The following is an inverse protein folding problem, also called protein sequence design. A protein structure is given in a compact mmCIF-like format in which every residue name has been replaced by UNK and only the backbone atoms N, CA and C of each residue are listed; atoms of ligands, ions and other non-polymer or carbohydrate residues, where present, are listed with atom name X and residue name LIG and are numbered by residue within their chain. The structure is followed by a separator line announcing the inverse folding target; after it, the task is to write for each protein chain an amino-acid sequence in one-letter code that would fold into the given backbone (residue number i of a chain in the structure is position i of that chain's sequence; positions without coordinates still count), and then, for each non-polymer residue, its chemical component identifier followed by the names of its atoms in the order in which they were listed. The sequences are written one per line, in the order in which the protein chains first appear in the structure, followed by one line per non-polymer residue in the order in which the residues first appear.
data_IF_616833998281
#
_entry.id   IF_616833998281
#
_cell.length_a   1.000
_cell.length_b   1.000
_cell.length_c   1.000
_cell.angle_alpha   90.00
_cell.angle_beta   90.00
_cell.angle_gamma   90.00
#
_symmetry.space_group_name_H-M   'P 1'
#
loop_
_entity.id
_entity.type
_entity.pdbx_description
1 polymer ?
#
# COMPACT_ATOMS: atom_id res chain seq x y z
N UNK A 1 8.31 0.58 16.18
CA UNK A 1 7.52 -0.96 16.13
C UNK A 1 9.00 -1.90 15.10
N UNK A 2 9.11 -2.81 15.90
CA UNK A 2 10.61 -4.01 15.11
C UNK A 2 9.69 -4.92 14.45
N UNK A 3 9.90 -5.40 13.30
CA UNK A 3 9.58 -6.40 12.56
C UNK A 3 9.67 -6.63 10.98
N UNK A 4 9.38 -7.68 10.42
CA UNK A 4 9.83 -7.63 9.05
C UNK A 4 9.08 -6.54 8.05
N UNK A 5 9.91 -6.16 7.40
CA UNK A 5 9.72 -4.84 6.53
C UNK A 5 8.94 -5.98 5.22
N UNK A 6 7.45 -5.53 4.91
CA UNK A 6 6.48 -5.80 4.03
C UNK A 6 7.23 -6.14 1.86
N UNK A 7 8.38 -5.05 1.98
CA UNK A 7 8.92 -5.32 0.66
C UNK A 7 10.46 -6.57 0.49
N UNK A 8 11.46 -5.94 1.23
CA UNK A 8 12.77 -7.27 1.59
C UNK A 8 12.60 -7.87 2.38
N UNK A 9 11.79 -7.67 3.96
CA UNK A 9 11.65 -9.02 4.61
C UNK A 9 12.50 -8.75 5.85
N UNK A 10 13.67 -7.82 5.49
CA UNK A 10 14.51 -7.34 6.41
C UNK A 10 13.59 -7.38 8.22
N UNK A 11 14.44 -7.72 8.88
CA UNK A 11 14.09 -7.37 10.08
C UNK A 11 14.16 -6.03 10.87
N UNK A 12 13.97 -4.40 11.00
CA UNK A 12 14.71 -3.78 11.62
C UNK A 12 13.06 -3.19 12.06
N UNK A 13 13.44 -1.64 12.40
CA UNK A 13 12.80 -0.67 12.90
C UNK A 13 11.64 -0.48 11.47
N UNK A 14 10.08 -0.13 11.98
CA UNK A 14 9.25 -0.11 10.70
C UNK A 14 8.82 1.31 10.77
N UNK A 15 8.00 1.49 9.79
CA UNK A 15 7.48 2.69 9.39
C UNK A 15 6.55 2.62 8.45
N UNK A 16 5.16 2.74 9.07
CA UNK A 16 3.91 2.87 8.62
C UNK A 16 3.48 3.31 7.45
N UNK A 17 3.52 3.15 6.13
CA UNK A 17 3.18 3.56 4.73
C UNK A 17 1.59 2.99 4.22
N UNK A 18 0.98 4.53 3.65
CA UNK A 18 0.13 4.29 3.86
C UNK A 18 -0.03 4.12 1.83
N UNK A 19 -0.65 3.06 1.74
CA UNK A 19 -0.79 2.17 0.23
C UNK A 19 -1.42 3.31 -0.63
N UNK A 20 -1.90 4.13 -0.39
CA UNK A 20 -2.95 5.43 -1.17
C UNK A 20 -2.73 6.30 -0.14
N UNK A 21 -2.31 7.66 -0.76
CA UNK A 21 -1.23 8.91 -0.48
C UNK A 21 -1.99 10.00 -1.18
N UNK A 22 -1.65 11.04 0.05
CA UNK A 22 -2.45 12.22 -0.65
C UNK A 22 -4.15 12.48 -0.38
N UNK A 23 -4.39 12.29 -1.31
CA UNK A 23 -6.19 12.45 -0.73
C UNK A 23 -6.89 11.21 -0.61
N UNK A 24 -5.89 9.88 -0.52
CA UNK A 24 -6.98 8.84 -0.59
C UNK A 24 -6.12 8.37 1.04
N UNK A 25 -4.99 9.06 1.74
CA UNK A 25 -4.49 8.89 2.83
C UNK A 25 -5.45 8.46 4.14
N UNK A 26 -6.29 9.73 4.23
CA UNK A 26 -7.73 8.95 5.47
C UNK A 26 -8.46 7.92 5.09
N UNK A 27 -8.87 7.44 3.92
CA UNK A 27 -9.41 6.71 3.56
C UNK A 27 -8.93 4.94 3.66
N UNK A 28 -7.27 5.46 3.57
CA UNK A 28 -6.43 3.93 3.53
C UNK A 28 -6.12 3.59 5.15
N UNK A 29 -5.85 4.57 5.97
CA UNK A 29 -5.38 4.66 6.67
C UNK A 29 -7.44 3.80 8.03
N UNK A 30 -8.33 4.32 7.70
CA UNK A 30 -9.55 3.79 7.82
C UNK A 30 -9.63 2.15 7.05
N UNK A 31 -8.94 1.94 6.50
CA UNK A 31 -9.64 0.65 5.81
C UNK A 31 -8.52 -0.43 5.93
N UNK A 32 -7.80 0.15 6.92
CA UNK A 32 -6.48 -0.61 6.99
C UNK A 32 -5.36 -0.79 5.44
N UNK A 33 -5.40 -0.27 4.90
CA UNK A 33 -4.65 -0.49 3.59
C UNK A 33 -3.26 0.76 3.93
N UNK A 34 -2.75 -0.12 5.10
CA UNK A 34 -1.43 0.74 5.53
C UNK A 34 -0.31 -0.89 5.88
N UNK A 35 0.83 -0.77 5.02
CA UNK A 35 1.70 -1.92 5.53
C UNK A 35 3.11 -0.81 6.28
N UNK A 36 4.20 -1.96 6.78
CA UNK A 36 5.16 -1.51 7.50
C UNK A 36 6.27 -1.98 6.50
N UNK A 37 7.52 -0.79 6.95
CA UNK A 37 8.60 -0.91 5.90
C UNK A 37 9.32 -0.37 6.30
N UNK A 38 10.82 -0.93 5.92
CA UNK A 38 12.12 -0.38 6.77
C UNK A 38 12.55 0.84 6.29
N UNK A 39 13.24 1.79 6.99
CA UNK A 39 13.19 3.06 6.26
C UNK A 39 13.57 3.21 5.18
N UNK A 40 14.65 2.31 4.14
CA UNK A 40 15.21 2.45 3.56
C UNK A 40 13.80 2.08 1.94
N UNK A 41 13.46 0.91 2.29
CA UNK A 41 12.43 0.64 1.64
C UNK A 41 11.10 1.66 1.75
N UNK A 42 10.84 2.49 2.54
CA UNK A 42 9.97 3.37 2.54
C UNK A 42 10.24 4.71 1.57
N UNK A 43 11.67 4.69 2.37
CA UNK A 43 12.36 5.40 1.16
C UNK A 43 12.12 5.97 -0.23
N UNK A 44 12.71 4.61 -0.61
CA UNK A 44 12.46 4.07 -2.11
C UNK A 44 11.29 4.16 -2.72
N UNK A 45 9.73 4.12 -2.12
CA UNK A 45 8.38 4.26 -2.62
C UNK A 45 8.16 5.65 -2.56
N UNK A 46 9.04 6.27 -2.09
CA UNK A 46 8.55 8.22 -2.32
C UNK A 46 9.52 8.82 -3.17
N UNK A 47 10.71 7.61 -3.85
CA UNK A 47 11.07 8.23 -4.54
C UNK A 47 10.81 7.86 -6.23
N UNK A 48 11.64 8.49 -7.21
CA UNK A 48 10.93 7.87 -8.22
C UNK A 48 11.73 6.29 -8.90
N UNK A 49 12.88 5.87 -8.32
CA UNK A 49 13.41 4.67 -8.06
C UNK A 49 12.56 3.52 -7.92
N UNK A 50 11.26 3.91 -7.07
CA UNK A 50 10.92 2.93 -6.21
C UNK A 50 9.11 2.92 -7.07
N UNK A 51 9.16 3.52 -7.89
CA UNK A 51 7.80 3.61 -9.05
C UNK A 51 6.97 2.18 -9.14
N UNK A 52 8.18 1.16 -9.58
CA UNK A 52 7.51 -0.11 -10.07
C UNK A 52 6.97 -0.70 -8.88
N UNK A 53 7.73 -0.46 -7.62
CA UNK A 53 7.56 -1.61 -6.25
C UNK A 53 6.09 -0.98 -5.90
N UNK A 54 6.10 0.32 -6.33
CA UNK A 54 5.37 1.05 -5.50
C UNK A 54 3.58 0.32 -6.11
N UNK A 55 3.54 0.33 -7.06
CA UNK A 55 2.78 -0.49 -8.74
C UNK A 55 1.93 -1.47 -7.83
N UNK A 56 3.51 -2.62 -7.83
CA UNK A 56 3.55 -3.66 -7.01
C UNK A 56 1.97 -4.12 -6.11
N UNK A 57 2.93 -3.13 -5.47
CA UNK A 57 2.38 -3.34 -3.74
C UNK A 57 0.80 -2.79 -3.99
N UNK A 58 0.62 -1.47 -4.95
CA UNK A 58 -0.96 -1.09 -4.64
C UNK A 58 -1.70 -1.70 -5.48
N UNK A 59 -1.32 -2.53 -6.70
CA UNK A 59 -1.63 -4.08 -7.22
C UNK A 59 -1.88 -5.32 -6.67
N UNK A 60 -1.48 -5.67 -5.78
CA UNK A 60 -1.71 -6.46 -4.50
C UNK A 60 -2.12 -6.42 -3.69
N UNK A 61 -2.25 -5.22 -2.78
CA UNK A 61 -2.99 -4.90 -1.89
C UNK A 61 -4.87 -4.61 -2.12
N UNK A 62 -4.43 -3.85 -3.26
CA UNK A 62 -6.05 -3.73 -4.16
C UNK A 62 -6.91 -5.45 -4.05
N UNK A 63 -6.19 -6.08 -5.06
CA UNK A 63 -6.34 -7.82 -5.20
C UNK A 63 -6.33 -8.15 -4.18
N UNK A 64 -6.22 -8.10 -3.15
CA UNK A 64 -6.34 -8.58 -1.69
C UNK A 64 -7.36 -7.99 -0.89
N UNK A 65 -7.52 -7.06 -0.95
CA UNK A 65 -8.82 -6.22 -0.49
C UNK A 65 -9.62 -6.54 -1.14
N UNK A 66 -9.96 -6.51 -2.35
CA UNK A 66 -11.37 -6.60 -3.19
C UNK A 66 -11.80 -8.21 -2.93
N UNK A 67 -10.61 -9.11 -3.08
CA UNK A 67 -10.73 -10.44 -2.96
C UNK A 67 -12.03 -10.99 -1.13
N UNK A 68 -10.79 -10.29 -0.43
CA UNK A 68 -11.96 -10.69 0.94
C UNK A 68 -13.03 -9.98 0.98
N UNK A 69 -12.92 -8.88 0.85
CA UNK A 69 -14.38 -8.56 1.10
C UNK A 69 -15.34 -8.50 -0.15
N UNK A 70 -15.31 -9.13 -1.09
CA UNK A 70 -15.96 -9.55 -2.11
C UNK A 70 -16.58 -8.12 -3.00
N UNK A 71 -16.37 -7.40 -3.01
CA UNK A 71 -16.28 -5.52 -3.75
C UNK A 71 -15.91 -5.84 -4.99
N UNK A 72 -16.67 -5.01 -6.03
CA UNK A 72 -16.35 -5.45 -7.38
C UNK A 72 -15.34 -4.29 -7.60
N UNK A 73 -14.85 -4.16 -9.05
CA UNK A 73 -13.90 -2.88 -9.74
C UNK A 73 -14.49 -1.67 -9.31
N UNK A 74 -15.70 -1.98 -9.95
CA UNK A 74 -16.74 -0.30 -9.70
C UNK A 74 -16.86 0.00 -8.53
N UNK A 75 -16.96 -0.59 -7.34
CA UNK A 75 -17.27 -0.07 -5.94
C UNK A 75 -15.96 0.76 -5.55
N UNK A 76 -14.77 -0.17 -6.25
CA UNK A 76 -12.79 -0.03 -5.64
C UNK A 76 -12.66 1.55 -6.08
N UNK A 77 -13.30 1.44 -7.44
CA UNK A 77 -13.03 2.83 -8.26
C UNK A 77 -14.21 3.90 -7.85
N UNK A 78 -15.16 3.89 -7.14
CA UNK A 78 -15.70 4.83 -6.65
C UNK A 78 -15.24 5.82 -5.48
N UNK A 79 -14.61 4.63 -4.96
CA UNK A 79 -14.04 5.33 -3.52
C UNK A 79 -12.60 5.41 -3.71
N UNK A 80 -11.83 5.12 -4.44
CA UNK A 80 -10.30 5.35 -5.26
C UNK A 80 -10.19 6.12 -6.14
N UNK A 81 -11.29 6.43 -7.13
CA UNK A 81 -10.77 7.19 -8.38
C UNK A 81 -10.66 6.73 -9.19
N UNK A 82 -9.85 5.12 -9.00
CA UNK A 82 -9.10 4.42 -9.95
C UNK A 82 -8.53 3.88 -9.73
N UNK A 83 -8.04 2.29 -10.73
CA UNK A 83 -7.88 1.09 -10.11
C UNK A 83 -6.39 1.14 -10.29
N UNK A 84 -5.38 0.18 -9.73
CA UNK A 84 -4.43 -0.41 -9.65
C UNK A 84 -4.18 -1.87 -10.45
N UNK A 85 -5.35 -2.69 -10.71
CA UNK A 85 -5.25 -3.76 -11.79
C UNK A 85 -4.87 -3.13 -13.03
#
# INVERSE_FOLDING_TARGET
MKGQCYICGRFSDLERHHVYSGSYRQISEKLGLVIELCPECHRRLHSGSGAQEKRIVQRSIQKAYMSELGISLDEWITVFGKSSL
#
